data_IF_326939753193
#
_entry.id   IF_326939753193
#
_cell.length_a   1.000
_cell.length_b   1.000
_cell.length_c   1.000
_cell.angle_alpha   90.00
_cell.angle_beta   90.00
_cell.angle_gamma   90.00
#
_symmetry.space_group_name_H-M   'P 1'
#
loop_
_entity.id
_entity.type
_entity.pdbx_description
1 polymer ?
#
# COMPACT_ATOMS: atom_id res chain seq x y z
N UNK A 1 10.90 -36.02 1.39
CA UNK A 1 10.32 -36.07 2.64
C UNK A 1 9.65 -34.77 2.94
N UNK A 2 10.74 -34.04 4.00
CA UNK A 2 9.84 -32.54 4.75
C UNK A 2 9.28 -31.54 3.20
N UNK A 3 9.94 -31.44 2.32
CA UNK A 3 9.14 -30.43 1.19
C UNK A 3 7.75 -30.70 1.08
N UNK A 4 7.57 -32.28 0.97
CA UNK A 4 6.09 -33.09 0.61
C UNK A 4 5.41 -32.92 1.57
N UNK A 5 5.98 -33.45 3.05
CA UNK A 5 4.72 -32.61 4.44
C UNK A 5 4.60 -31.16 4.41
N UNK A 6 5.45 -30.18 4.14
CA UNK A 6 5.24 -28.91 4.09
C UNK A 6 4.46 -28.26 3.45
N UNK A 7 4.31 -29.03 1.93
CA UNK A 7 3.71 -28.54 0.62
C UNK A 7 2.73 -30.13 0.12
N UNK A 8 1.70 -30.41 1.06
CA UNK A 8 1.10 -31.63 1.05
C UNK A 8 0.62 -32.00 -0.71
N UNK A 9 -0.09 -30.49 -1.39
CA UNK A 9 -0.81 -30.36 -2.78
C UNK A 9 0.13 -29.92 -3.29
N UNK A 10 1.64 -30.02 -3.72
CA UNK A 10 2.30 -29.58 -4.43
C UNK A 10 2.86 -30.77 -5.17
N UNK A 11 2.55 -30.78 -6.85
CA UNK A 11 3.07 -31.53 -7.83
C UNK A 11 4.76 -32.29 -7.95
N UNK A 12 4.87 -32.75 -8.76
CA UNK A 12 6.55 -33.22 -8.96
C UNK A 12 6.90 -32.33 -9.50
N UNK A 13 6.97 -31.30 -10.10
CA UNK A 13 7.29 -30.24 -11.02
C UNK A 13 7.68 -29.33 -9.52
N UNK A 14 6.84 -29.09 -8.93
CA UNK A 14 6.45 -28.10 -7.87
C UNK A 14 7.95 -28.21 -6.80
N UNK A 15 7.77 -29.30 -6.24
CA UNK A 15 8.53 -30.16 -5.57
C UNK A 15 9.94 -30.07 -5.97
N UNK A 16 10.23 -30.57 -7.54
CA UNK A 16 11.44 -30.67 -8.22
C UNK A 16 12.09 -29.19 -7.64
N UNK A 17 11.17 -28.16 -8.07
CA UNK A 17 11.64 -26.52 -7.97
C UNK A 17 12.04 -25.92 -6.24
N UNK A 18 11.23 -26.07 -5.81
CA UNK A 18 11.45 -26.20 -4.44
C UNK A 18 13.03 -26.69 -3.72
N UNK A 19 12.98 -27.79 -4.32
CA UNK A 19 14.70 -28.84 -4.21
C UNK A 19 15.74 -27.94 -4.58
N UNK A 20 15.77 -27.37 -5.92
CA UNK A 20 16.73 -26.67 -6.34
C UNK A 20 16.84 -25.14 -5.51
N UNK A 21 16.19 -24.89 -4.82
CA UNK A 21 15.64 -23.41 -4.00
C UNK A 21 16.82 -24.08 -3.02
N UNK A 22 16.25 -24.86 -2.24
CA UNK A 22 17.39 -25.60 -0.98
C UNK A 22 18.40 -26.08 -0.85
N UNK A 23 19.11 -26.67 -2.35
CA UNK A 23 19.64 -27.81 -2.01
C UNK A 23 20.85 -26.79 -2.92
N UNK A 24 22.71 -27.07 -2.33
CA UNK A 24 23.65 -26.48 -2.97
C UNK A 24 24.00 -27.38 -4.15
N UNK A 25 23.56 -28.34 -4.54
CA UNK A 25 23.90 -29.02 -5.86
C UNK A 25 22.60 -29.22 -6.52
N UNK A 26 22.46 -29.44 -7.95
CA UNK A 26 21.66 -29.71 -8.73
C UNK A 26 20.52 -30.53 -8.42
N UNK A 27 19.33 -30.16 -8.22
CA UNK A 27 18.11 -31.68 -7.98
C UNK A 27 17.94 -32.75 -8.87
N UNK A 28 17.95 -33.71 -8.60
CA UNK A 28 17.73 -34.83 -8.99
C UNK A 28 16.47 -34.36 -10.06
N UNK A 29 16.44 -35.11 -11.08
CA UNK A 29 15.64 -35.12 -12.40
C UNK A 29 13.99 -35.20 -12.28
N UNK A 30 13.49 -33.98 -12.42
CA UNK A 30 11.49 -34.63 -12.14
C UNK A 30 10.67 -35.62 -12.03
N UNK A 31 11.22 -36.68 -13.02
CA UNK A 31 11.28 -37.72 -13.15
C UNK A 31 11.46 -38.89 -11.72
N UNK A 32 12.92 -38.63 -11.10
CA UNK A 32 13.15 -39.24 -9.91
C UNK A 32 12.86 -38.71 -8.72
N UNK A 33 12.67 -37.33 -9.11
CA UNK A 33 11.76 -36.52 -7.32
C UNK A 33 9.83 -36.87 -7.63
N UNK A 34 9.80 -37.61 -8.55
CA UNK A 34 8.19 -38.14 -8.98
C UNK A 34 8.32 -39.76 -8.33
N UNK A 35 8.99 -40.22 -8.92
CA UNK A 35 9.29 -41.20 -8.49
C UNK A 35 9.62 -42.09 -6.34
N UNK A 36 10.86 -40.71 -6.02
CA UNK A 36 10.44 -40.35 -4.70
C UNK A 36 9.17 -40.27 -3.73
N UNK A 37 8.57 -39.30 -4.57
CA UNK A 37 7.23 -38.58 -3.79
C UNK A 37 6.37 -40.27 -3.72
N UNK A 38 6.21 -41.06 -4.93
CA UNK A 38 5.24 -42.04 -4.82
C UNK A 38 5.95 -43.07 -3.97
N UNK A 39 7.18 -43.37 -3.46
CA UNK A 39 7.67 -44.15 -2.53
C UNK A 39 7.65 -43.81 -1.40
N UNK A 40 7.44 -41.97 -1.03
CA UNK A 40 7.17 -41.71 0.22
C UNK A 40 5.35 -41.72 0.42
N UNK A 41 4.82 -42.08 -0.46
CA UNK A 41 3.18 -42.16 0.21
C UNK A 41 2.86 -43.68 0.48
N UNK A 42 3.95 -44.13 -0.54
CA UNK A 42 3.69 -46.11 -0.21
C UNK A 42 4.07 -46.33 1.39
N UNK A 43 5.34 -45.73 1.63
CA UNK A 43 6.05 -46.52 2.77
C UNK A 43 6.26 -45.69 3.88
N UNK A 44 6.01 -44.01 3.56
CA UNK A 44 6.32 -43.20 4.74
C UNK A 44 5.46 -42.05 5.54
N UNK A 45 3.93 -42.35 4.30
CA UNK A 45 2.68 -41.77 4.93
C UNK A 45 2.60 -40.38 4.16
N UNK A 46 3.58 -40.51 3.16
CA UNK A 46 3.20 -38.89 3.03
C UNK A 46 2.13 -38.80 2.22
N UNK A 47 2.09 -37.36 2.30
CA UNK A 47 0.20 -36.80 1.08
C UNK A 47 0.31 -37.41 -0.06
N UNK A 48 -1.06 -37.86 0.37
CA UNK A 48 -1.80 -38.37 -1.50
C UNK A 48 -1.41 -36.99 -2.58
N UNK A 49 -1.67 -37.61 -3.70
CA UNK A 49 -1.78 -36.81 -4.89
C UNK A 49 -3.08 -36.48 -4.93
N UNK A 50 -2.73 -34.54 -4.42
CA UNK A 50 -4.18 -33.63 -4.63
C UNK A 50 -4.82 -33.63 -5.48
N UNK A 51 -6.31 -33.76 -5.92
CA UNK A 51 -7.09 -33.17 -6.93
C UNK A 51 -8.21 -32.18 -6.21
N UNK A 52 -8.22 -31.24 -6.69
CA UNK A 52 -9.52 -30.38 -6.78
C UNK A 52 -10.69 -31.16 -7.17
N UNK A 53 -11.84 -30.87 -6.34
CA UNK A 53 -13.20 -31.50 -6.93
C UNK A 53 -13.58 -30.60 -8.48
N UNK A 54 -12.96 -29.89 -8.75
CA UNK A 54 -13.27 -29.37 -9.76
C UNK A 54 -12.56 -29.68 -10.83
N UNK A 55 -11.22 -30.77 -10.98
CA UNK A 55 -10.50 -31.46 -11.92
C UNK A 55 -10.97 -32.99 -12.37
N UNK A 56 -12.52 -33.04 -12.08
CA UNK A 56 -12.76 -34.06 -12.46
C UNK A 56 -14.34 -33.66 -13.58
N UNK A 57 -13.95 -32.21 -13.83
CA UNK A 57 -14.73 -32.04 -15.36
C UNK A 57 -14.24 -32.41 -16.29
N UNK A 58 -14.72 -32.61 -17.54
CA UNK A 58 -13.88 -33.33 -18.45
C UNK A 58 -12.86 -32.30 -19.56
N UNK A 59 -11.69 -32.16 -19.13
CA UNK A 59 -10.68 -30.98 -20.07
C UNK A 59 -11.45 -30.50 -21.13
N UNK A 60 -12.08 -28.78 -20.54
CA UNK A 60 -12.36 -28.44 -22.15
C UNK A 60 -11.15 -28.01 -22.96
N UNK A 61 -11.66 -29.02 -24.42
CA UNK A 61 -10.19 -29.10 -25.25
C UNK A 61 -10.48 -27.62 -26.07
N UNK A 62 -11.06 -26.87 -25.85
CA UNK A 62 -11.74 -26.11 -27.13
C UNK A 62 -10.30 -24.82 -27.13
N UNK A 63 -9.79 -24.53 -27.88
CA UNK A 63 -8.66 -23.21 -28.19
C UNK A 63 -8.82 -22.27 -27.54
N UNK A 64 -7.89 -21.97 -26.65
CA UNK A 64 -8.25 -20.67 -25.35
C UNK A 64 -7.92 -19.84 -26.41
N UNK A 65 -8.47 -18.54 -26.44
CA UNK A 65 -7.67 -17.56 -27.12
C UNK A 65 -7.29 -16.08 -25.88
N UNK A 66 -6.45 -16.12 -26.33
CA UNK A 66 -5.47 -15.15 -25.33
C UNK A 66 -5.31 -14.18 -25.48
N UNK A 67 -5.99 -13.10 -25.48
CA UNK A 67 -5.79 -11.26 -26.28
C UNK A 67 -4.56 -10.97 -25.74
N UNK A 68 -4.20 -11.36 -24.39
CA UNK A 68 -3.16 -10.46 -23.45
C UNK A 68 -1.91 -11.81 -23.57
N UNK A 69 -0.75 -11.57 -24.50
CA UNK A 69 0.19 -12.40 -24.94
C UNK A 69 1.73 -10.95 -24.23
N UNK A 70 2.18 -10.60 -23.21
CA UNK A 70 3.20 -10.09 -22.87
C UNK A 70 4.73 -10.78 -23.47
N UNK A 71 5.24 -9.00 -24.70
CA UNK A 71 6.31 -9.82 -25.62
C UNK A 71 7.66 -9.48 -24.33
N UNK A 72 7.51 -8.35 -23.58
CA UNK A 72 8.69 -8.31 -22.91
C UNK A 72 8.47 -7.71 -21.45
N UNK A 73 9.24 -7.27 -20.70
CA UNK A 73 8.65 -7.55 -19.38
C UNK A 73 8.43 -5.56 -18.84
N UNK A 74 7.28 -5.52 -18.01
CA UNK A 74 6.19 -4.19 -17.95
C UNK A 74 5.61 -3.50 -19.00
N UNK A 75 5.22 -4.72 -20.21
CA UNK A 75 4.45 -4.43 -21.00
C UNK A 75 3.00 -4.95 -20.04
N UNK A 76 2.95 -5.70 -19.78
CA UNK A 76 1.46 -6.28 -18.78
C UNK A 76 1.26 -6.41 -17.71
N UNK A 77 0.52 -5.75 -16.99
CA UNK A 77 0.43 -6.21 -15.85
C UNK A 77 -0.87 -6.80 -15.49
N UNK A 78 -0.81 -7.59 -14.69
CA UNK A 78 -2.36 -8.45 -14.61
C UNK A 78 -2.73 -8.84 -12.93
N UNK A 79 -4.45 -8.11 -12.46
CA UNK A 79 -4.58 -7.99 -11.27
C UNK A 79 -5.44 -8.72 -11.26
N UNK A 80 -5.95 -8.80 -9.89
CA UNK A 80 -7.19 -9.56 -9.60
C UNK A 80 -7.39 -10.32 -8.34
N UNK A 81 -8.91 -10.41 -7.64
CA UNK A 81 -8.78 -10.23 -6.37
C UNK A 81 -9.93 -11.64 -6.45
N UNK A 82 -9.33 -12.55 -5.07
CA UNK A 82 -9.67 -14.17 -5.26
C UNK A 82 -10.16 -13.91 -3.77
N UNK A 83 -11.25 -14.61 -3.16
CA UNK A 83 -11.81 -15.01 -1.70
C UNK A 83 -10.62 -15.75 -1.59
N UNK A 84 -9.93 -16.06 -0.16
CA UNK A 84 -8.86 -16.73 0.24
C UNK A 84 -9.71 -17.52 1.35
N UNK A 85 -10.12 -17.56 2.22
CA UNK A 85 -10.65 -18.03 3.50
C UNK A 85 -10.97 -16.86 3.88
N UNK A 86 -12.44 -18.06 5.39
CA UNK A 86 -13.37 -17.57 6.02
C UNK A 86 -12.69 -17.14 7.45
N UNK A 87 -12.57 -16.10 8.38
CA UNK A 87 -12.31 -15.77 9.50
C UNK A 87 -13.24 -15.22 10.78
N UNK A 88 -13.56 -16.19 11.71
CA UNK A 88 -14.60 -15.85 12.29
C UNK A 88 -16.21 -15.48 11.66
N UNK A 89 -16.41 -16.28 10.65
CA UNK A 89 -17.38 -16.10 9.58
C UNK A 89 -17.33 -15.22 8.05
N UNK A 90 -16.45 -14.11 8.31
CA UNK A 90 -16.31 -12.92 7.13
C UNK A 90 -15.13 -13.54 6.46
N UNK A 91 -15.07 -12.84 5.04
CA UNK A 91 -13.91 -14.02 4.16
C UNK A 91 -12.70 -12.82 4.24
N UNK A 92 -11.69 -13.43 3.79
CA UNK A 92 -10.28 -12.87 3.74
C UNK A 92 -10.18 -12.97 2.16
N UNK A 93 -9.37 -11.60 1.85
CA UNK A 93 -9.49 -12.21 0.14
C UNK A 93 -7.70 -11.72 0.12
N UNK A 94 -7.31 -12.45 -0.91
CA UNK A 94 -5.99 -12.72 -1.36
C UNK A 94 -6.23 -11.63 -3.12
N UNK A 95 -5.25 -10.21 -2.78
CA UNK A 95 -5.21 -9.33 -3.59
C UNK A 95 -3.47 -9.47 -4.22
N UNK A 96 -3.49 -10.00 -5.47
CA UNK A 96 -2.20 -10.10 -6.09
C UNK A 96 -2.09 -8.95 -7.35
N UNK A 97 -0.83 -8.94 -7.87
CA UNK A 97 -0.33 -8.33 -8.77
C UNK A 97 0.82 -8.98 -9.39
N UNK A 98 0.64 -9.57 -10.39
CA UNK A 98 1.59 -10.29 -11.31
C UNK A 98 2.21 -9.60 -12.91
N UNK A 99 3.48 -9.62 -12.96
CA UNK A 99 3.84 -9.08 -14.25
C UNK A 99 3.88 -10.30 -15.32
N UNK A 100 3.29 -10.33 -16.24
CA UNK A 100 2.54 -10.48 -17.70
C UNK A 100 4.23 -11.58 -17.96
N UNK A 101 5.28 -10.79 -18.27
CA UNK A 101 5.98 -11.69 -19.10
C UNK A 101 7.01 -12.64 -18.51
N UNK A 102 7.29 -12.39 -16.98
CA UNK A 102 8.06 -12.45 -15.56
C UNK A 102 7.92 -13.76 -15.15
N UNK A 103 6.33 -13.19 -14.88
CA UNK A 103 5.03 -14.14 -14.06
C UNK A 103 5.46 -13.92 -12.66
N UNK A 104 6.31 -12.59 -12.17
CA UNK A 104 6.67 -12.67 -10.77
C UNK A 104 5.46 -11.71 -10.72
N UNK A 105 5.18 -12.18 -9.22
CA UNK A 105 4.34 -11.46 -8.25
C UNK A 105 4.93 -9.85 -8.10
N UNK A 106 4.25 -9.01 -8.28
CA UNK A 106 5.11 -7.47 -7.94
C UNK A 106 4.82 -7.27 -6.60
N UNK A 107 3.64 -7.62 -6.07
CA UNK A 107 2.67 -7.10 -4.41
C UNK A 107 2.04 -8.18 -4.46
N UNK A 108 1.40 -8.29 -3.66
CA UNK A 108 0.19 -9.01 -2.64
C UNK A 108 -0.48 -8.79 -1.25
N UNK A 109 -1.07 -8.70 -0.69
CA UNK A 109 -1.88 -8.34 0.24
C UNK A 109 -3.27 -9.61 0.27
N UNK A 110 -3.24 -10.36 1.96
CA UNK A 110 -4.05 -10.62 2.29
C UNK A 110 -4.69 -9.77 2.76
N UNK A 111 -6.15 -9.36 2.52
CA UNK A 111 -7.20 -8.18 2.80
C UNK A 111 -8.49 -8.94 3.53
N UNK A 112 -9.08 -8.00 4.93
CA UNK A 112 -10.91 -8.24 4.84
C UNK A 112 -11.81 -7.77 4.20
N UNK A 113 -10.99 -6.81 3.21
CA UNK A 113 -11.77 -6.37 2.29
C UNK A 113 -11.13 -6.05 1.28
N UNK A 114 -12.30 -6.05 -0.44
CA UNK A 114 -11.71 -6.32 -1.13
C UNK A 114 -12.48 -4.98 -2.10
N UNK A 115 -11.76 -3.76 -1.52
CA UNK A 115 -12.77 -2.47 -1.88
C UNK A 115 -11.60 -1.63 -2.60
N UNK A 116 -11.85 -0.49 -3.33
CA UNK A 116 -10.95 0.67 -3.88
C UNK A 116 -10.00 0.84 -2.69
N UNK A 117 -9.97 0.96 -1.66
CA UNK A 117 -8.76 1.36 -0.81
C UNK A 117 -7.82 -0.16 -1.10
N UNK A 118 -8.12 -1.00 -0.94
CA UNK A 118 -6.99 -2.31 -0.97
C UNK A 118 -6.37 -2.20 -2.09
N UNK A 119 -7.34 -2.43 -3.37
CA UNK A 119 -6.89 -2.11 -4.60
C UNK A 119 -5.47 -1.20 -5.11
N UNK A 120 -6.29 -0.12 -4.61
CA UNK A 120 -5.05 1.26 -4.25
C UNK A 120 -3.66 0.74 -3.47
N UNK A 121 -3.96 0.72 -2.75
CA UNK A 121 -2.56 0.28 -1.68
C UNK A 121 -1.97 -0.97 -2.78
N UNK A 122 -2.82 -2.08 -3.09
CA UNK A 122 -1.58 -2.82 -3.72
C UNK A 122 -1.24 -2.04 -4.98
N UNK A 123 -1.92 -1.53 -5.88
CA UNK A 123 -1.12 -0.73 -6.86
C UNK A 123 -0.02 0.05 -6.87
N UNK A 124 -0.17 0.96 -5.40
CA UNK A 124 0.65 2.08 -4.60
C UNK A 124 2.17 1.10 -4.69
N UNK A 125 2.24 0.12 -4.22
CA UNK A 125 3.22 -0.91 -3.63
C UNK A 125 3.82 -1.28 -4.86
N UNK A 126 3.43 -1.56 -5.73
CA UNK A 126 3.93 -2.46 -6.87
C UNK A 126 4.38 -0.98 -8.13
N UNK A 127 3.95 -0.24 -8.00
CA UNK A 127 4.47 1.05 -8.53
C UNK A 127 5.83 1.53 -8.02
N UNK A 128 5.08 1.90 -6.70
CA UNK A 128 6.35 2.35 -5.83
C UNK A 128 8.20 1.82 -5.83
N UNK A 129 7.88 0.37 -6.45
CA UNK A 129 9.32 -0.50 -6.17
C UNK A 129 9.51 -1.13 -7.94
N UNK A 130 8.40 -0.76 -8.77
CA UNK A 130 8.52 -1.45 -10.40
C UNK A 130 8.64 -0.60 -11.13
N UNK A 131 8.02 0.90 -10.84
CA UNK A 131 7.86 1.79 -11.67
C UNK A 131 6.33 1.57 -12.90
N UNK A 132 6.01 2.05 -13.84
CA UNK A 132 4.38 2.15 -14.18
C UNK A 132 4.85 0.81 -15.32
N UNK A 133 3.64 -0.27 -15.51
CA UNK A 133 3.46 -1.08 -16.90
C UNK A 133 3.03 -0.15 -18.20
N UNK A 134 2.88 -0.22 -19.17
CA UNK A 134 1.72 0.16 -20.50
C UNK A 134 0.71 0.06 -20.03
N UNK A 135 0.57 -1.00 -19.83
CA UNK A 135 -1.20 -1.49 -19.11
C UNK A 135 -1.10 -2.42 -18.35
N UNK A 136 -2.74 -2.38 -17.52
CA UNK A 136 -3.07 -3.29 -16.33
C UNK A 136 -4.19 -3.72 -16.87
N UNK A 137 -4.11 -5.23 -16.91
CA UNK A 137 -5.24 -6.20 -17.36
C UNK A 137 -6.36 -6.82 -15.93
N UNK A 138 -7.25 -6.70 -16.00
CA UNK A 138 -8.06 -7.10 -15.11
C UNK A 138 -9.01 -7.71 -15.17
N UNK A 139 -10.42 -7.90 -14.39
CA UNK A 139 -11.93 -8.17 -15.07
C UNK A 139 -12.51 -6.99 -14.55
N UNK A 140 -13.93 -7.05 -15.00
CA UNK A 140 -15.12 -6.54 -15.03
C UNK A 140 -15.74 -5.94 -13.55
N UNK A 141 -14.91 -6.67 -12.53
CA UNK A 141 -14.97 -6.06 -11.24
C UNK A 141 -15.08 -4.55 -11.16
N UNK A 142 -16.45 -4.44 -10.14
CA UNK A 142 -16.30 -2.79 -9.51
C UNK A 142 -15.35 -1.83 -9.36
N UNK A 143 -14.60 -2.46 -8.40
CA UNK A 143 -13.42 -1.82 -7.89
C UNK A 143 -11.80 -0.98 -9.36
N UNK A 144 -12.41 -1.62 -10.22
CA UNK A 144 -11.38 -1.61 -11.35
C UNK A 144 -12.06 -0.66 -12.21
N UNK A 145 -13.76 -0.83 -12.00
CA UNK A 145 -14.18 0.28 -12.80
C UNK A 145 -14.25 1.64 -12.05
N UNK A 146 -13.64 1.76 -10.89
CA UNK A 146 -14.11 2.77 -10.14
C UNK A 146 -13.43 4.20 -10.37
N UNK A 147 -13.85 5.61 -10.79
CA UNK A 147 -13.64 6.77 -11.14
C UNK A 147 -11.84 7.11 -10.85
N UNK A 148 -11.89 7.05 -9.37
CA UNK A 148 -10.31 7.45 -8.75
C UNK A 148 -9.39 6.36 -9.32
N UNK A 149 -9.87 4.77 -9.56
CA UNK A 149 -8.63 3.65 -10.43
C UNK A 149 -8.61 4.41 -11.42
N UNK A 150 -9.41 5.06 -12.28
CA UNK A 150 -9.34 4.90 -13.46
C UNK A 150 -8.59 6.87 -13.69
N UNK A 151 -8.84 7.30 -12.74
CA UNK A 151 -8.46 8.87 -12.62
C UNK A 151 -6.63 8.15 -12.57
N UNK A 152 -6.39 7.76 -11.91
CA UNK A 152 -5.31 7.07 -11.72
C UNK A 152 -4.00 6.29 -12.53
N UNK A 153 -4.82 5.56 -13.54
CA UNK A 153 -4.18 5.12 -14.47
C UNK A 153 -4.03 6.33 -15.89
N UNK A 154 -4.86 6.74 -15.59
CA UNK A 154 -5.03 8.11 -16.67
C UNK A 154 -3.81 8.70 -16.78
N UNK A 155 -3.99 9.51 -15.24
CA UNK A 155 -2.36 10.34 -15.02
C UNK A 155 -1.31 9.79 -15.07
N UNK A 156 -1.09 8.02 -14.96
CA UNK A 156 0.27 7.35 -15.23
C UNK A 156 0.31 7.00 -16.75
N UNK A 157 -0.75 7.77 -17.66
CA UNK A 157 -0.58 7.21 -18.69
C UNK A 157 -0.64 5.26 -18.91
N UNK A 158 -1.11 4.85 -18.05
CA UNK A 158 -1.52 3.08 -18.22
C UNK A 158 -2.87 2.91 -18.72
N UNK A 159 -2.29 2.17 -20.01
CA UNK A 159 -3.86 1.84 -20.50
C UNK A 159 -4.74 0.38 -19.51
N UNK A 160 -5.84 0.92 -19.30
CA UNK A 160 -6.90 -0.27 -18.60
C UNK A 160 -7.27 -0.91 -19.81
N UNK A 161 -7.02 -2.28 -19.20
CA UNK A 161 -7.47 -3.34 -20.37
C UNK A 161 -8.16 -4.56 -19.68
N UNK A 162 -9.55 -4.70 -19.98
CA UNK A 162 -10.11 -5.83 -19.45
C UNK A 162 -10.11 -7.42 -20.27
N UNK A 163 -10.68 -7.94 -19.70
CA UNK A 163 -10.87 -9.98 -20.29
C UNK A 163 -12.35 -9.57 -20.65
N UNK A 164 -12.79 -10.72 -21.59
CA UNK A 164 -13.76 -10.98 -21.79
C UNK A 164 -14.49 -11.35 -20.48
N UNK A 165 -16.18 -11.34 -20.54
CA UNK A 165 -16.91 -11.53 -19.44
C UNK A 165 -16.50 -13.08 -19.57
N UNK A 166 -16.95 -13.49 -18.19
CA UNK A 166 -16.96 -14.97 -18.58
C UNK A 166 -15.75 -16.23 -18.83
N UNK A 167 -14.81 -15.12 -19.79
CA UNK A 167 -13.43 -15.86 -19.73
C UNK A 167 -12.36 -15.54 -18.77
N UNK A 168 -12.01 -15.98 -17.63
CA UNK A 168 -11.34 -15.54 -16.33
C UNK A 168 -9.83 -16.41 -17.33
N UNK A 169 -9.92 -17.11 -17.79
CA UNK A 169 -8.61 -17.62 -18.41
C UNK A 169 -7.52 -16.87 -19.30
N UNK A 170 -8.18 -15.80 -19.46
CA UNK A 170 -7.62 -14.72 -20.32
C UNK A 170 -6.61 -13.45 -19.03
N UNK A 171 -6.56 -13.83 -17.78
CA UNK A 171 -6.37 -13.16 -16.45
C UNK A 171 -5.06 -14.23 -16.57
N UNK A 172 -3.97 -13.40 -16.62
CA UNK A 172 -2.87 -14.95 -16.75
C UNK A 172 -2.72 -15.24 -14.72
N UNK A 173 -3.39 -14.18 -14.54
CA UNK A 173 -3.19 -14.48 -12.97
C UNK A 173 -3.82 -15.49 -12.04
N UNK A 174 -5.12 -15.98 -12.84
CA UNK A 174 -5.91 -17.04 -12.94
C UNK A 174 -4.74 -18.30 -12.41
N UNK A 175 -3.92 -18.43 -13.52
CA UNK A 175 -2.58 -19.72 -13.11
C UNK A 175 -1.90 -19.39 -11.61
N UNK A 176 -1.40 -18.28 -11.87
CA UNK A 176 -0.99 -17.82 -10.34
C UNK A 176 -1.50 -18.63 -9.35
N UNK A 177 -3.26 -18.15 -9.12
CA UNK A 177 -3.81 -18.27 -8.20
C UNK A 177 -4.15 -19.97 -7.88
N UNK A 178 -3.79 -20.52 -9.06
CA UNK A 178 -4.34 -22.25 -8.78
C UNK A 178 -2.86 -22.83 -8.38
N UNK A 179 -1.56 -21.95 -8.23
CA UNK A 179 -0.77 -22.18 -7.55
C UNK A 179 -0.54 -21.99 -6.18
N UNK A 180 -0.91 -20.95 -5.59
CA UNK A 180 -1.33 -20.28 -4.65
C UNK A 180 -2.50 -21.35 -3.49
N UNK A 181 -3.92 -21.74 -4.27
CA UNK A 181 -4.45 -22.90 -3.77
C UNK A 181 -3.31 -24.02 -3.50
N UNK A 182 -2.27 -24.52 -4.36
CA UNK A 182 -1.77 -25.75 -3.85
C UNK A 182 -0.79 -25.80 -3.09
N UNK A 183 0.09 -24.61 -3.02
CA UNK A 183 1.28 -24.19 -1.70
C UNK A 183 1.23 -23.65 -0.63
N UNK A 184 -0.38 -22.89 -0.53
CA UNK A 184 -0.34 -22.03 0.36
C UNK A 184 -1.83 -21.62 1.27
N UNK A 185 -2.96 -22.23 0.78
CA UNK A 185 -4.53 -21.94 0.78
C UNK A 185 -4.20 -22.92 2.24
N UNK A 186 -3.77 -24.37 2.08
CA UNK A 186 -4.07 -25.08 3.27
C UNK A 186 -3.28 -24.73 4.30
N UNK A 187 -2.37 -23.71 4.26
CA UNK A 187 -1.88 -22.86 5.57
C UNK A 187 -3.10 -22.04 6.25
N UNK A 188 -3.77 -21.51 5.31
CA UNK A 188 -4.61 -20.16 5.49
C UNK A 188 -6.08 -20.92 6.49
N UNK A 189 -6.43 -22.10 5.69
CA UNK A 189 -7.10 -22.81 6.60
C UNK A 189 -7.40 -23.34 8.11
N UNK A 190 -5.77 -22.92 8.72
CA UNK A 190 -5.82 -23.07 9.75
C UNK A 190 -5.21 -21.62 10.54
N UNK A 191 -4.83 -20.36 10.17
CA UNK A 191 -4.77 -19.19 10.23
C UNK A 191 -6.32 -18.77 11.50
N UNK A 192 -6.11 -18.19 12.46
CA UNK A 192 -6.71 -17.61 13.69
C UNK A 192 -6.76 -16.30 13.16
N UNK A 193 -5.76 -15.81 12.90
CA UNK A 193 -5.90 -14.01 12.59
C UNK A 193 -5.45 -13.56 11.33
N UNK A 194 -6.15 -12.20 10.55
CA UNK A 194 -5.94 -11.34 10.00
C UNK A 194 -4.51 -11.33 9.64
N UNK A 195 -3.40 -11.18 10.84
CA UNK A 195 -1.85 -10.72 10.72
C UNK A 195 -1.44 -12.12 10.14
N UNK A 196 -1.58 -13.49 10.99
CA UNK A 196 -1.08 -14.44 10.35
C UNK A 196 -1.52 -14.81 8.87
N UNK A 197 -2.74 -14.79 8.41
CA UNK A 197 -3.24 -15.15 6.92
C UNK A 197 -1.96 -13.83 6.39
N UNK A 198 -2.13 -12.70 6.46
CA UNK A 198 -1.06 -11.72 5.98
C UNK A 198 0.13 -12.21 5.94
N UNK A 199 1.13 -12.79 6.92
CA UNK A 199 2.31 -13.22 7.09
C UNK A 199 2.81 -14.54 6.06
N UNK A 200 1.57 -15.27 6.14
CA UNK A 200 1.64 -16.63 5.86
C UNK A 200 1.29 -16.43 3.55
N UNK A 201 0.74 -15.19 3.57
CA UNK A 201 0.75 -14.76 2.32
C UNK A 201 2.00 -14.44 1.70
N UNK A 202 2.37 -13.68 2.58
CA UNK A 202 3.70 -12.79 2.25
C UNK A 202 5.19 -13.46 2.27
N UNK A 203 4.90 -14.72 2.66
CA UNK A 203 5.82 -15.91 2.66
C UNK A 203 5.71 -17.22 1.76
N UNK A 204 4.18 -16.63 0.89
CA UNK A 204 3.54 -17.69 -0.45
C UNK A 204 5.03 -16.91 -1.54
N UNK A 205 4.75 -15.67 -1.44
CA UNK A 205 5.22 -14.85 -2.57
C UNK A 205 6.24 -14.70 -2.55
N UNK A 206 7.05 -14.69 -1.43
CA UNK A 206 8.89 -15.07 -1.05
C UNK A 206 8.87 -16.58 -1.84
N UNK A 207 8.43 -17.59 -1.37
CA UNK A 207 8.32 -19.04 -2.21
C UNK A 207 8.08 -19.00 -3.84
N UNK A 208 6.92 -18.25 -3.89
CA UNK A 208 6.66 -18.63 -5.32
C UNK A 208 7.84 -17.84 -6.80
N UNK A 209 8.17 -16.86 -6.22
CA UNK A 209 9.24 -15.52 -6.92
C UNK A 209 10.27 -16.21 -7.38
N UNK A 210 11.23 -16.92 -6.59
CA UNK A 210 12.49 -18.06 -7.20
C UNK A 210 12.06 -18.94 -7.22
N UNK A 211 10.87 -19.85 -7.38
CA UNK A 211 10.61 -21.25 -7.74
C UNK A 211 10.70 -21.18 -9.15
N UNK A 212 11.04 -22.33 -9.97
CA UNK A 212 10.98 -22.61 -11.17
C UNK A 212 9.63 -22.22 -11.64
N UNK A 213 9.12 -21.37 -12.90
CA UNK A 213 7.91 -21.79 -13.15
C UNK A 213 7.74 -22.09 -14.87
N UNK A 214 6.63 -22.62 -14.77
CA UNK A 214 6.17 -23.77 -15.95
C UNK A 214 6.68 -23.19 -17.35
N UNK A 215 5.84 -21.66 -17.55
CA UNK A 215 6.29 -20.77 -18.46
C UNK A 215 7.37 -20.40 -19.25
N UNK A 216 8.38 -20.85 -18.08
CA UNK A 216 9.84 -20.63 -18.58
C UNK A 216 10.84 -21.71 -18.67
N UNK A 217 10.11 -22.49 -18.66
CA UNK A 217 10.73 -23.73 -19.34
C UNK A 217 11.41 -24.17 -20.30
N UNK A 218 10.75 -23.74 -21.27
CA UNK A 218 11.82 -23.44 -22.44
C UNK A 218 11.93 -22.22 -23.34
N UNK A 219 12.55 -21.82 -21.82
CA UNK A 219 13.20 -20.38 -22.37
C UNK A 219 14.86 -21.00 -23.05
N UNK A 220 15.46 -20.03 -24.15
CA UNK A 220 16.34 -20.11 -24.90
C UNK A 220 17.90 -19.74 -23.72
N UNK A 221 17.29 -18.69 -22.68
CA UNK A 221 18.19 -18.21 -21.85
C UNK A 221 18.75 -18.64 -20.48
N UNK A 222 18.09 -19.67 -20.32
CA UNK A 222 18.27 -20.41 -19.14
C UNK A 222 17.27 -20.22 -17.94
N UNK A 223 17.29 -19.31 -17.95
CA UNK A 223 16.06 -18.07 -17.02
C UNK A 223 14.50 -18.93 -16.48
N UNK A 224 14.94 -19.39 -15.29
CA UNK A 224 13.72 -20.52 -15.33
C UNK A 224 12.42 -19.47 -14.26
N UNK A 225 13.16 -19.19 -12.83
CA UNK A 225 12.30 -18.63 -12.28
C UNK A 225 11.92 -16.58 -12.86
N UNK A 226 10.83 -16.65 -12.28
CA UNK A 226 10.00 -15.07 -11.88
C UNK A 226 10.91 -14.01 -12.06
N UNK A 227 11.95 -14.44 -10.47
CA UNK A 227 12.83 -13.49 -10.41
C UNK A 227 13.85 -13.38 -11.48
N UNK A 228 14.61 -14.34 -11.77
CA UNK A 228 15.83 -14.58 -12.90
C UNK A 228 15.34 -13.76 -14.27
N UNK A 229 13.65 -13.77 -14.63
CA UNK A 229 13.26 -13.14 -16.06
C UNK A 229 13.02 -11.69 -15.50
N UNK A 230 12.48 -11.52 -14.69
CA UNK A 230 12.35 -10.06 -14.69
C UNK A 230 13.85 -9.54 -14.45
N UNK A 231 14.57 -9.41 -13.84
CA UNK A 231 15.87 -9.07 -13.18
C UNK A 231 15.60 -7.88 -11.99
N UNK A 232 16.54 -7.05 -12.57
CA UNK A 232 16.34 -5.61 -12.03
C UNK A 232 15.76 -4.61 -12.91
N UNK A 233 15.28 -5.14 -14.08
CA UNK A 233 13.91 -4.31 -14.87
C UNK A 233 12.84 -3.29 -14.22
N UNK A 234 12.87 -2.55 -14.70
CA UNK A 234 11.93 -1.57 -14.25
C UNK A 234 11.02 -0.92 -15.35
N UNK A 235 9.69 -0.87 -15.04
CA UNK A 235 8.96 -0.17 -15.84
C UNK A 235 9.32 1.29 -16.06
N UNK A 236 8.03 2.26 -16.57
CA UNK A 236 8.20 3.41 -16.72
C UNK A 236 8.51 4.47 -15.55
N UNK A 237 9.81 4.94 -15.24
CA UNK A 237 10.16 5.65 -13.91
C UNK A 237 9.02 6.79 -13.64
N UNK A 238 8.66 6.37 -12.41
CA UNK A 238 7.36 7.73 -11.69
C UNK A 238 7.90 8.50 -10.48
N UNK A 239 8.23 9.40 -10.26
CA UNK A 239 8.64 10.23 -8.90
C UNK A 239 7.83 9.61 -7.94
N UNK A 240 8.31 9.36 -6.37
CA UNK A 240 7.57 8.83 -5.42
C UNK A 240 7.05 9.68 -4.52
N UNK A 241 7.30 10.76 -4.88
CA UNK A 241 6.55 11.98 -4.62
C UNK A 241 5.11 12.03 -5.13
N UNK A 242 5.24 12.19 -6.62
CA UNK A 242 4.26 12.33 -7.27
C UNK A 242 2.74 11.41 -7.25
N UNK A 243 3.22 10.08 -6.74
CA UNK A 243 2.73 8.46 -7.05
C UNK A 243 1.99 9.00 -5.66
N UNK A 244 2.87 9.48 -4.55
CA UNK A 244 2.49 9.79 -3.06
C UNK A 244 0.64 10.78 -3.71
N UNK A 245 1.00 11.88 -4.24
CA UNK A 245 -0.01 13.50 -4.48
C UNK A 245 -1.03 12.59 -5.16
N UNK A 246 -1.11 11.58 -6.26
CA UNK A 246 -2.07 10.92 -6.57
C UNK A 246 -2.92 9.73 -6.25
N UNK A 247 -2.49 8.75 -5.22
CA UNK A 247 -2.76 8.00 -4.51
C UNK A 247 -3.40 8.80 -3.04
N UNK A 248 -3.02 10.17 -2.88
CA UNK A 248 -3.65 10.80 -1.45
C UNK A 248 -5.10 10.38 -1.21
N UNK A 249 -5.44 10.00 -0.46
CA UNK A 249 -6.92 9.74 0.63
C UNK A 249 -7.72 10.57 0.02
N UNK A 250 -7.76 11.73 0.62
CA UNK A 250 -7.96 12.85 0.04
C UNK A 250 -7.07 14.07 -0.03
N UNK A 251 -7.61 15.37 -1.12
CA UNK A 251 -7.31 16.66 -0.83
C UNK A 251 -8.40 17.68 -0.78
N UNK A 252 -7.31 18.85 -0.13
CA UNK A 252 -8.27 19.51 0.04
C UNK A 252 -7.49 21.26 -0.67
N UNK A 253 -7.65 21.87 -1.30
CA UNK A 253 -7.18 23.29 -1.29
C UNK A 253 -8.03 23.93 -0.86
N UNK A 254 -7.31 24.81 0.33
CA UNK A 254 -7.55 25.83 1.03
C UNK A 254 -7.04 27.15 0.58
N UNK A 255 -7.97 28.44 1.22
CA UNK A 255 -6.87 29.64 1.58
C UNK A 255 -6.45 29.77 2.69
N UNK A 256 -5.25 30.85 2.28
CA UNK A 256 -4.08 30.38 3.66
C UNK A 256 -4.89 31.93 4.46
N UNK A 257 -5.44 31.86 5.94
CA UNK A 257 -5.60 33.21 6.42
C UNK A 257 -4.44 34.17 6.73
N UNK A 258 -4.82 35.53 7.09
CA UNK A 258 -3.66 36.52 7.54
C UNK A 258 -2.77 35.50 8.78
N UNK A 259 -2.76 34.33 9.55
CA UNK A 259 -1.79 33.71 10.44
C UNK A 259 -1.47 32.73 9.65
N UNK A 260 -0.97 32.08 8.86
CA UNK A 260 0.05 31.17 7.64
C UNK A 260 -1.45 30.02 8.05
N UNK A 261 -2.82 29.60 8.48
CA UNK A 261 -2.94 28.95 8.62
C UNK A 261 -3.91 28.69 7.50
N UNK A 262 -4.63 27.35 7.45
CA UNK A 262 -5.66 26.57 6.80
C UNK A 262 -6.54 25.84 7.49
N UNK A 263 -7.96 26.37 7.26
CA UNK A 263 -9.32 25.52 7.93
C UNK A 263 -9.22 24.43 7.22
N UNK A 264 -9.59 23.11 7.91
CA UNK A 264 -10.11 22.13 7.10
C UNK A 264 -11.00 21.59 8.19
N UNK A 265 -12.20 20.87 8.15
CA UNK A 265 -13.28 20.61 8.49
C UNK A 265 -12.64 21.35 9.93
N UNK A 266 -13.14 20.69 11.51
CA UNK A 266 -12.19 21.40 12.77
C UNK A 266 -11.17 21.58 12.99
N UNK A 267 -9.95 21.30 12.14
CA UNK A 267 -8.80 21.69 11.90
C UNK A 267 -7.95 22.94 11.48
N UNK A 268 -7.13 23.37 12.22
CA UNK A 268 -6.18 24.79 10.96
C UNK A 268 -5.06 23.68 11.22
N UNK A 269 -4.62 24.14 10.09
CA UNK A 269 -3.27 23.29 9.51
C UNK A 269 -2.23 24.37 8.98
N UNK A 270 -1.02 24.26 9.69
CA UNK A 270 -0.55 25.78 9.17
C UNK A 270 0.04 25.27 7.39
N UNK A 271 0.74 26.59 7.22
CA UNK A 271 0.36 26.95 5.57
C UNK A 271 1.02 28.21 5.29
N UNK A 272 2.10 28.32 6.14
CA UNK A 272 2.79 29.58 6.37
C UNK A 272 1.87 31.20 6.28
N UNK A 273 2.68 31.66 6.63
CA UNK A 273 2.33 33.35 7.19
C UNK A 273 2.43 33.86 5.69
N UNK A 274 3.43 33.94 5.43
CA UNK A 274 4.01 34.58 3.81
C UNK A 274 3.31 34.23 2.69
N UNK A 275 2.29 33.30 3.11
CA UNK A 275 1.87 32.69 1.87
C UNK A 275 -0.34 32.98 2.01
N UNK A 276 -0.19 33.81 2.83
CA UNK A 276 -1.68 34.61 3.17
C UNK A 276 -2.60 34.84 2.00
N UNK A 277 -3.40 34.34 1.98
CA UNK A 277 -4.15 34.53 1.08
C UNK A 277 -3.96 33.69 -0.65
N UNK A 278 -2.89 32.80 -0.25
CA UNK A 278 -2.91 32.29 -0.86
C UNK A 278 -3.67 30.53 -1.28
N UNK A 279 -3.41 29.77 -2.08
CA UNK A 279 -4.35 28.62 -2.04
C UNK A 279 -3.12 27.20 -1.67
N UNK A 280 -3.19 26.83 -0.38
CA UNK A 280 -2.55 25.30 -0.39
C UNK A 280 -3.08 24.49 -0.26
N UNK A 281 -2.46 23.63 -0.92
CA UNK A 281 -3.10 21.90 -0.65
C UNK A 281 -2.83 21.36 0.40
N UNK A 282 -4.17 20.77 0.83
CA UNK A 282 -3.84 19.79 2.01
C UNK A 282 -4.39 17.97 1.59
N UNK A 283 -3.10 17.23 1.83
CA UNK A 283 -3.30 15.93 1.45
C UNK A 283 -3.25 14.82 2.51
N UNK A 284 -4.09 13.96 2.85
CA UNK A 284 -4.38 13.39 3.16
C UNK A 284 -3.93 11.76 3.00
N UNK A 285 -3.13 11.66 3.93
CA UNK A 285 -2.16 9.97 3.49
C UNK A 285 -2.74 8.92 4.81
N UNK A 286 -2.53 7.99 4.25
CA UNK A 286 -2.46 7.05 5.81
C UNK A 286 -1.72 7.47 7.15
N UNK A 287 -2.31 7.82 7.61
CA UNK A 287 -2.02 8.01 8.78
C UNK A 287 -0.99 9.87 9.11
N UNK A 288 -0.63 10.09 7.77
CA UNK A 288 -0.34 11.46 7.79
C UNK A 288 -0.89 12.63 7.05
N UNK A 289 -1.06 13.58 7.45
CA UNK A 289 -1.71 15.30 6.43
C UNK A 289 -0.38 15.96 6.19
N UNK A 290 -0.70 16.20 5.07
CA UNK A 290 0.27 17.17 4.66
C UNK A 290 0.01 18.76 4.24
N UNK A 291 0.62 19.77 4.47
CA UNK A 291 0.79 20.85 3.74
C UNK A 291 1.46 21.09 2.75
N UNK A 292 1.02 21.32 1.72
CA UNK A 292 2.16 21.84 0.29
C UNK A 292 1.51 22.68 -0.37
N UNK A 293 2.87 24.50 -0.90
CA UNK A 293 2.47 24.94 -2.23
C UNK A 293 3.59 24.84 -3.03
N UNK A 294 2.94 24.47 -4.02
CA UNK A 294 3.64 24.56 -5.87
C UNK A 294 4.84 23.28 -5.37
N UNK A 295 4.47 22.38 -4.91
CA UNK A 295 5.13 20.98 -4.84
C UNK A 295 6.08 21.03 -3.27
N UNK A 296 6.37 22.60 -2.40
CA UNK A 296 6.89 22.73 -1.82
C UNK A 296 5.64 21.91 -0.45
N UNK A 297 6.56 21.12 0.83
CA UNK A 297 6.37 20.91 1.64
C UNK A 297 6.49 21.80 2.98
N UNK A 298 5.70 22.32 3.31
CA UNK A 298 4.98 23.51 4.38
C UNK A 298 4.91 22.73 6.10
N UNK A 299 4.70 21.53 6.16
CA UNK A 299 4.36 20.90 7.84
C UNK A 299 3.89 19.58 7.27
N UNK A 300 4.22 18.55 8.03
CA UNK A 300 3.11 17.25 8.37
C UNK A 300 2.79 16.87 9.54
N UNK A 301 1.69 16.04 9.84
CA UNK A 301 1.09 15.95 10.78
C UNK A 301 0.74 14.53 10.63
N UNK A 302 0.54 13.43 11.71
CA UNK A 302 0.42 12.58 11.90
C UNK A 302 -1.34 12.67 12.18
N UNK A 303 -1.97 11.67 11.44
CA UNK A 303 -3.56 12.07 11.40
C UNK A 303 -4.33 10.63 11.34
N UNK A 304 -5.97 10.89 11.87
CA UNK A 304 -6.90 10.00 11.65
C UNK A 304 -7.58 9.86 10.68
N UNK A 305 -8.11 9.27 10.02
CA UNK A 305 -9.39 9.70 9.04
C UNK A 305 -10.15 8.68 8.41
N UNK A 306 -11.55 8.65 9.11
CA UNK A 306 -12.47 7.67 8.88
C UNK A 306 -13.02 8.29 7.24
N UNK A 307 -12.63 6.97 6.50
CA UNK A 307 -13.01 7.01 5.10
C UNK A 307 -14.75 7.04 4.77
N UNK A 308 -14.99 6.44 5.85
CA UNK A 308 -16.91 6.12 5.95
C UNK A 308 -17.45 7.52 5.95
N UNK A 309 -17.27 7.69 6.89
CA UNK A 309 -17.55 9.66 7.46
C UNK A 309 -16.81 10.58 6.65
N UNK A 310 -15.89 10.13 5.84
CA UNK A 310 -14.84 11.47 5.13
C UNK A 310 -14.28 12.77 6.31
N UNK A 311 -13.98 11.91 7.58
CA UNK A 311 -13.96 12.86 8.00
C UNK A 311 -12.42 12.41 9.13
N UNK A 312 -11.84 13.93 9.19
CA UNK A 312 -10.74 13.72 10.50
C UNK A 312 -10.83 13.66 11.30
N UNK A 313 -10.47 12.53 12.43
CA UNK A 313 -10.68 12.32 13.60
C UNK A 313 -9.52 12.80 14.86
N UNK A 314 -8.39 12.88 13.91
CA UNK A 314 -7.24 13.68 14.77
C UNK A 314 -6.43 14.09 13.78
N UNK A 315 -5.81 15.04 14.13
CA UNK A 315 -4.53 15.60 14.06
C UNK A 315 -3.06 16.12 14.99
N UNK A 316 -2.32 15.18 14.80
CA UNK A 316 -1.28 15.34 15.76
C UNK A 316 0.07 15.87 15.49
N UNK A 317 1.28 16.03 16.41
CA UNK A 317 2.98 15.56 16.12
C UNK A 317 3.28 16.82 14.34
N UNK A 318 2.42 18.01 15.22
CA UNK A 318 3.37 18.80 13.85
C UNK A 318 4.82 18.83 13.82
N UNK A 319 4.87 18.74 12.34
CA UNK A 319 6.84 18.93 12.22
C UNK A 319 6.83 19.57 10.46
N UNK A 320 6.86 21.01 10.76
CA UNK A 320 7.60 22.20 10.32
C UNK A 320 8.36 22.24 8.73
N UNK A 321 8.44 22.45 8.11
CA UNK A 321 9.57 22.22 7.02
C UNK A 321 10.10 23.92 6.54
N UNK A 322 11.20 23.80 6.74
CA UNK A 322 12.19 25.48 6.45
C UNK A 322 11.23 25.52 4.96
N UNK A 323 11.29 26.42 4.99
CA UNK A 323 10.66 26.77 3.24
C UNK A 323 11.37 28.16 3.06
N UNK A 324 10.95 29.06 1.67
CA UNK A 324 11.45 29.92 1.42
C UNK A 324 10.00 30.56 1.39
N UNK A 325 9.05 30.78 1.63
CA UNK A 325 8.04 31.40 1.74
C UNK A 325 7.57 32.13 3.10
N UNK A 326 8.70 32.09 4.63
CA UNK A 326 8.70 32.57 5.36
C UNK A 326 8.77 33.73 4.99
N UNK A 327 7.60 34.80 5.74
CA UNK A 327 7.76 36.23 5.90
C UNK A 327 8.91 36.98 6.50
N UNK A 328 8.98 37.70 5.45
CA UNK A 328 10.24 38.47 5.92
C UNK A 328 10.23 39.66 7.40
N UNK A 329 9.01 39.59 7.68
CA UNK A 329 8.57 40.44 8.70
C UNK A 329 8.96 39.33 10.25
N UNK A 330 9.13 37.80 10.26
CA UNK A 330 8.94 36.54 10.83
C UNK A 330 10.58 36.87 11.16
N UNK A 331 11.04 36.61 10.14
CA UNK A 331 12.87 36.75 10.35
C UNK A 331 13.21 37.85 11.06
N UNK A 332 12.41 39.18 10.80
CA UNK A 332 13.13 40.28 11.54
C UNK A 332 12.58 39.75 13.16
N UNK A 333 10.99 39.23 13.71
CA UNK A 333 11.13 39.15 14.88
C UNK A 333 11.21 38.23 15.72
N UNK A 334 12.56 37.63 15.39
CA UNK A 334 13.30 36.17 16.00
C UNK A 334 11.79 35.41 16.76
N UNK A 335 10.72 34.87 15.70
CA UNK A 335 9.92 34.03 16.98
C UNK A 335 10.25 33.12 16.93
N UNK A 336 10.66 32.74 18.24
CA UNK A 336 11.42 31.61 18.78
C UNK A 336 10.32 30.20 18.58
N UNK A 337 11.43 29.30 18.11
CA UNK A 337 10.54 27.71 17.73
C UNK A 337 9.45 27.36 18.84
N UNK A 338 9.55 28.10 20.08
CA UNK A 338 8.92 27.62 20.99
C UNK A 338 7.07 28.71 20.79
N UNK A 339 7.29 29.81 19.77
CA UNK A 339 6.51 30.72 19.77
C UNK A 339 5.44 30.12 18.28
N UNK A 340 5.95 29.22 17.80
CA UNK A 340 5.34 28.92 16.46
C UNK A 340 4.84 27.83 16.83
N UNK A 341 4.97 26.46 17.79
CA UNK A 341 4.73 25.41 18.47
C UNK A 341 3.51 25.93 19.32
N UNK A 342 3.38 27.16 20.12
CA UNK A 342 2.23 27.90 20.67
C UNK A 342 0.85 28.16 19.83
N UNK A 343 1.20 28.61 18.46
CA UNK A 343 0.59 29.24 17.52
C UNK A 343 -0.09 28.03 16.45
N UNK A 344 0.73 26.77 16.71
CA UNK A 344 0.42 25.56 16.71
C UNK A 344 -0.59 25.20 17.09
N UNK A 345 -0.58 24.78 18.08
CA UNK A 345 -1.55 24.22 18.94
C UNK A 345 -2.07 24.66 19.61
N UNK A 346 -2.69 26.22 19.22
CA UNK A 346 -4.10 26.83 18.99
C UNK A 346 -4.84 26.42 17.58
N UNK A 347 -4.42 26.13 16.76
CA UNK A 347 -4.94 25.29 15.55
C UNK A 347 -6.05 24.16 15.74
N UNK A 348 -6.05 23.92 17.15
CA UNK A 348 -6.81 22.33 17.81
C UNK A 348 -8.08 23.03 18.37
N UNK A 349 -8.22 24.26 18.73
CA UNK A 349 -9.53 25.04 19.38
C UNK A 349 -10.57 25.31 18.39
N UNK A 350 -11.82 24.86 18.86
CA UNK A 350 -12.89 24.51 17.94
C UNK A 350 -14.15 26.32 17.92
N UNK A 351 -13.11 26.98 18.24
CA UNK A 351 -13.51 28.38 17.94
C UNK A 351 -12.87 29.75 17.58
N UNK A 352 -12.82 29.81 16.83
CA UNK A 352 -12.20 30.48 15.68
C UNK A 352 -11.98 32.42 16.62
N UNK A 353 -13.15 32.42 17.47
CA UNK A 353 -12.98 33.70 17.83
C UNK A 353 -12.19 33.92 19.29
N UNK A 354 -12.31 32.58 19.77
CA UNK A 354 -11.50 32.28 21.34
C UNK A 354 -10.01 32.64 20.91
N UNK A 355 -9.27 31.58 19.63
CA UNK A 355 -8.02 31.73 19.59
C UNK A 355 -7.66 32.94 19.14
N UNK A 356 -8.61 34.06 18.32
CA UNK A 356 -7.85 35.48 18.58
C UNK A 356 -7.81 36.17 19.03
N UNK A 357 -8.80 35.99 20.26
CA UNK A 357 -8.57 37.05 21.82
C UNK A 357 -7.21 36.59 22.46
N UNK A 358 -7.24 35.18 22.57
CA UNK A 358 -5.54 34.37 23.16
C UNK A 358 -4.55 35.03 22.58
N UNK A 359 -4.05 35.00 21.24
CA UNK A 359 -3.35 35.15 20.15
C UNK A 359 -3.21 36.81 20.51
N UNK A 360 -4.34 37.70 20.85
CA UNK A 360 -3.81 39.16 21.00
C UNK A 360 -3.57 40.02 22.43
N UNK A 361 -4.02 38.45 23.40
CA UNK A 361 -3.41 38.59 24.62
C UNK A 361 -2.16 37.96 24.67
N UNK A 362 -1.44 37.11 24.40
CA UNK A 362 -0.49 36.85 24.31
C UNK A 362 0.73 37.65 23.77
N UNK A 363 0.29 38.11 22.60
CA UNK A 363 1.64 39.25 21.87
C UNK A 363 1.39 40.34 22.59
N UNK A 364 0.48 41.20 23.45
CA UNK A 364 0.41 41.91 24.41
C UNK A 364 1.05 41.30 25.87
N UNK A 365 1.34 40.25 26.24
CA UNK A 365 1.68 39.49 27.32
C UNK A 365 3.37 39.33 27.15
N UNK A 366 4.13 39.07 25.98
CA UNK A 366 5.08 39.22 25.64
C UNK A 366 5.72 40.64 25.00
N UNK A 367 4.86 41.35 24.58
CA UNK A 367 5.68 42.80 24.59
C UNK A 367 5.65 43.16 26.11
N UNK A 368 5.43 42.61 27.17
CA UNK A 368 5.13 43.20 28.64
C UNK A 368 6.32 42.61 29.37
N UNK A 369 6.93 41.23 29.07
CA UNK A 369 8.06 40.68 29.47
C UNK A 369 7.49 39.60 30.78
N UNK A 370 6.00 39.27 30.97
CA UNK A 370 5.64 38.91 31.94
C UNK A 370 5.11 37.57 31.95
N UNK A 371 6.23 36.16 31.52
CA UNK A 371 5.96 35.07 31.30
C UNK A 371 5.64 34.40 32.18
N UNK A 372 5.51 35.12 33.30
CA UNK A 372 4.99 34.30 34.54
C UNK A 372 3.48 34.18 35.04
N UNK A 373 2.56 34.76 34.26
CA UNK A 373 1.33 35.36 34.30
C UNK A 373 0.67 33.97 33.56
N UNK A 374 1.23 33.34 32.93
CA UNK A 374 0.65 32.54 31.77
C UNK A 374 0.21 31.77 32.36
N UNK A 375 1.06 30.81 32.87
CA UNK A 375 0.19 29.12 33.82
C UNK A 375 -1.22 29.45 34.31
N UNK A 376 -1.62 30.14 35.30
CA UNK A 376 -2.96 30.63 35.61
C UNK A 376 -3.90 30.75 34.86
N UNK A 377 -3.71 31.38 33.96
CA UNK A 377 -4.44 31.64 32.77
C UNK A 377 -4.94 30.46 31.78
N UNK A 378 -3.89 29.81 31.69
CA UNK A 378 -3.96 28.39 31.00
C UNK A 378 -5.19 27.65 31.36
N UNK A 379 -4.79 27.06 32.78
CA UNK A 379 -5.69 26.06 32.98
C UNK A 379 -7.39 26.31 33.24
N UNK A 380 -7.35 28.07 33.79
CA UNK A 380 -8.53 27.96 33.44
C UNK A 380 -9.49 27.75 32.41
N UNK A 381 -8.89 28.12 31.18
CA UNK A 381 -9.63 27.18 29.96
C UNK A 381 -9.35 26.13 29.70
N UNK A 382 -9.37 24.89 30.74
CA UNK A 382 -9.44 23.65 30.22
C UNK A 382 -8.48 22.81 29.27
N UNK A 383 -7.10 23.49 29.49
CA UNK A 383 -6.33 22.82 28.38
C UNK A 383 -5.96 21.30 29.23
N UNK A 384 -6.01 20.02 28.74
CA UNK A 384 -5.29 18.96 30.25
C UNK A 384 -3.65 18.88 30.09
N UNK A 385 -3.36 17.70 30.88
CA UNK A 385 -2.23 17.71 31.43
C UNK A 385 -1.17 17.44 30.14
N UNK A 386 -1.58 16.91 29.54
CA UNK A 386 -1.03 16.81 28.80
C UNK A 386 -0.33 17.65 27.43
N UNK A 387 -1.13 19.15 27.64
CA UNK A 387 -0.36 19.94 27.06
C UNK A 387 0.69 20.46 27.76
N UNK A 388 0.76 20.49 28.90
CA UNK A 388 1.88 20.80 30.01
C UNK A 388 3.22 19.71 29.49
N UNK A 389 2.79 18.67 29.70
CA UNK A 389 4.42 17.84 29.08
C UNK A 389 4.73 18.08 27.78
N UNK A 390 4.15 18.58 26.92
CA UNK A 390 4.51 18.68 25.53
C UNK A 390 5.61 19.82 25.45
N UNK A 391 5.13 21.31 26.35
CA UNK A 391 5.62 22.00 26.31
C UNK A 391 7.02 22.47 26.80
N UNK A 392 7.04 21.83 28.25
CA UNK A 392 8.14 21.43 28.75
C UNK A 392 9.30 20.54 28.93
N UNK A 393 8.92 19.59 27.61
CA UNK A 393 9.82 18.31 27.16
C UNK A 393 10.71 19.30 25.89
N UNK A 394 10.26 20.70 25.33
CA UNK A 394 11.40 21.18 24.53
C UNK A 394 11.90 22.18 24.87
N UNK A 395 11.40 22.27 26.18
CA UNK A 395 12.79 23.45 26.96
C UNK A 395 13.73 22.83 27.81
#
# INVERSE_FOLDING_TARGET
MDIQRAYPRAGRFRVHGLLGTRWEEPPPSEATVGRAMAINRQFHGAPGPWSSAREEEEPDTTPRHLPYRPRYRHQMWFVDIRYLVKLDGSWVYSLCMLEGYSRKILAGMASAHQDLTAVLQLLFAALAEYGCPEMIISDHGAVFRAEDYGRILRALEMEPKYIELRKPWQNLIEAQFKVQLRLADFKFEHAQTLDEIQTLHAAFIETFNPTPHWAHREREDGRRTPVEVLEWVRGRPVERTALRRLFGEVQFLRMVNRYGFVSVQRFYIYAEPGLSRQRVAIWVYEGELRSEYQETLLARYRCAYDQRQRRLQDVSHPLLSQTPFASPQLELLELDEAQWIKVQQRAWYRRPRQVRQMAEQLLLLEVTGSVACLVPSLLMYGMGENFFRHVFTVI
#
